data_IF_962201669506
#
_entry.id   IF_962201669506
#
_cell.length_a   1.000
_cell.length_b   1.000
_cell.length_c   1.000
_cell.angle_alpha   90.00
_cell.angle_beta   90.00
_cell.angle_gamma   90.00
#
_symmetry.space_group_name_H-M   'P 1'
#
loop_
_entity.id
_entity.type
_entity.pdbx_description
1 polymer ?
#
# COMPACT_ATOMS: atom_id res chain seq x y z
N UNK A 1 -17.56 -12.01 -17.36
CA UNK A 1 -16.74 -11.13 -16.73
C UNK A 1 -16.24 -11.10 -15.37
N UNK A 2 -14.77 -12.03 -15.40
CA UNK A 2 -14.63 -12.17 -13.72
C UNK A 2 -13.26 -11.67 -13.71
N UNK A 3 -13.74 -10.31 -12.46
CA UNK A 3 -12.56 -9.18 -12.27
C UNK A 3 -12.05 -9.75 -11.31
N UNK A 4 -12.71 -10.58 -10.25
CA UNK A 4 -12.62 -10.85 -8.83
C UNK A 4 -10.58 -11.57 -8.47
N UNK A 5 -9.70 -11.79 -9.51
CA UNK A 5 -8.36 -11.92 -9.32
C UNK A 5 -8.03 -10.81 -9.29
N UNK A 6 -8.08 -9.98 -9.07
CA UNK A 6 -6.39 -9.24 -8.85
C UNK A 6 -6.06 -8.90 -7.50
N UNK A 7 -5.05 -10.10 -7.04
CA UNK A 7 -4.54 -10.53 -5.87
C UNK A 7 -3.51 -9.31 -5.47
N UNK A 8 -3.86 -9.03 -3.87
CA UNK A 8 -3.31 -7.75 -3.33
C UNK A 8 -1.83 -7.90 -3.15
N UNK A 9 -0.79 -7.77 -3.93
CA UNK A 9 0.36 -7.14 -4.00
C UNK A 9 0.88 -6.81 -3.47
N UNK A 10 0.94 -6.25 -1.77
CA UNK A 10 1.49 -6.22 -0.77
C UNK A 10 1.58 -6.94 0.04
N UNK A 11 0.93 -8.27 0.28
CA UNK A 11 0.99 -9.04 1.44
C UNK A 11 0.52 -10.75 0.54
N UNK A 12 1.52 -10.52 -0.54
CA UNK A 12 2.22 -12.27 -0.74
C UNK A 12 3.57 -12.19 -0.14
N UNK A 13 3.22 -14.02 0.94
CA UNK A 13 4.27 -14.14 1.42
C UNK A 13 4.60 -15.21 0.45
N UNK A 14 6.20 -14.65 -0.19
CA UNK A 14 7.21 -15.63 -0.55
C UNK A 14 7.91 -15.90 1.02
N UNK A 15 8.13 -17.26 1.83
CA UNK A 15 8.36 -16.73 2.76
C UNK A 15 10.19 -16.22 3.12
N UNK A 16 10.48 -16.22 2.72
CA UNK A 16 12.28 -15.80 2.63
C UNK A 16 12.73 -14.00 2.89
N UNK A 17 10.97 -13.55 2.38
CA UNK A 17 10.72 -11.82 3.13
C UNK A 17 10.33 -11.51 3.36
N UNK A 18 9.69 -11.94 4.71
CA UNK A 18 8.31 -11.45 5.21
C UNK A 18 8.68 -10.23 6.29
N UNK A 19 10.33 -10.33 7.00
CA UNK A 19 10.04 -9.30 7.84
C UNK A 19 10.64 -7.89 7.20
N UNK A 20 11.22 -7.55 5.53
CA UNK A 20 11.41 -6.59 5.45
C UNK A 20 10.45 -6.16 4.77
N UNK A 21 9.53 -7.33 4.32
CA UNK A 21 7.87 -6.48 3.48
C UNK A 21 7.73 -5.58 5.20
N UNK A 22 7.24 -6.36 6.11
CA UNK A 22 6.43 -5.93 7.71
C UNK A 22 7.72 -4.03 7.09
N UNK A 23 8.74 -3.99 7.84
CA UNK A 23 9.31 -3.07 7.52
C UNK A 23 8.92 -2.04 6.53
N UNK A 24 8.97 -2.09 5.60
CA UNK A 24 8.45 -1.29 4.74
C UNK A 24 7.20 -0.90 4.25
N UNK A 25 6.38 -1.85 5.04
CA UNK A 25 4.67 -1.13 5.22
C UNK A 25 5.36 -0.32 6.34
N UNK A 26 5.72 -0.49 7.64
CA UNK A 26 5.36 0.65 8.81
C UNK A 26 6.18 1.67 8.09
N UNK A 27 7.41 1.89 7.82
CA UNK A 27 7.97 2.99 6.90
C UNK A 27 6.98 3.90 5.94
N UNK A 28 6.21 2.92 5.10
CA UNK A 28 5.14 3.55 4.14
C UNK A 28 4.17 4.15 4.95
N UNK A 29 3.64 4.13 5.78
CA UNK A 29 2.66 4.45 6.65
C UNK A 29 3.43 5.30 7.77
N UNK A 30 4.48 5.68 7.57
CA UNK A 30 4.62 6.29 9.17
C UNK A 30 4.85 7.67 8.79
N UNK A 31 4.08 8.46 9.88
CA UNK A 31 4.33 10.25 9.76
C UNK A 31 5.15 10.63 9.41
N UNK A 32 6.76 10.49 10.01
CA UNK A 32 7.70 10.93 9.11
C UNK A 32 7.95 10.83 7.66
N UNK A 33 7.34 9.65 7.22
CA UNK A 33 7.68 9.43 5.67
C UNK A 33 7.53 10.30 4.91
N UNK A 34 8.47 10.89 3.61
CA UNK A 34 7.89 11.83 2.86
C UNK A 34 7.62 10.95 1.86
N UNK A 35 6.79 11.96 0.72
CA UNK A 35 5.86 11.54 -0.75
C UNK A 35 7.31 10.83 -1.51
N UNK A 36 8.41 11.51 -1.20
CA UNK A 36 9.69 10.50 -2.53
C UNK A 36 9.97 9.92 -1.62
N UNK A 37 10.01 9.69 -0.49
CA UNK A 37 10.39 8.12 0.04
C UNK A 37 9.15 6.94 0.20
N UNK A 38 8.11 7.86 0.18
CA UNK A 38 6.84 6.51 -0.42
C UNK A 38 6.84 5.81 -1.69
N UNK A 39 6.78 6.93 -2.76
CA UNK A 39 7.52 6.62 -4.07
C UNK A 39 8.40 5.52 -4.08
N UNK A 40 9.66 5.83 -3.80
CA UNK A 40 10.77 5.30 -3.69
C UNK A 40 10.57 3.89 -3.21
N UNK A 41 9.76 3.24 -2.34
CA UNK A 41 9.50 2.54 -1.42
C UNK A 41 8.12 1.35 -2.55
N UNK A 42 7.34 2.31 -3.32
CA UNK A 42 6.28 1.86 -3.95
C UNK A 42 7.19 1.14 -5.81
N UNK A 43 7.83 1.86 -6.07
CA UNK A 43 9.01 1.69 -7.08
C UNK A 43 10.01 0.28 -6.69
N UNK A 44 10.89 0.55 -5.55
CA UNK A 44 11.44 -0.34 -5.06
C UNK A 44 11.15 -1.93 -4.61
N UNK A 45 9.69 -1.80 -4.64
CA UNK A 45 9.41 -3.10 -4.17
C UNK A 45 8.21 -3.55 -5.52
N UNK A 46 7.93 -2.65 -6.54
CA UNK A 46 7.05 -2.86 -7.97
C UNK A 46 5.51 -2.96 -7.09
N UNK A 47 5.10 -1.95 -6.43
CA UNK A 47 3.89 -2.18 -5.49
C UNK A 47 3.10 -1.86 -6.93
N UNK A 48 1.93 -2.20 -6.92
CA UNK A 48 0.82 -1.95 -7.95
C UNK A 48 -0.18 -1.47 -7.24
N UNK A 49 -0.86 -2.30 -6.04
CA UNK A 49 -1.39 -1.98 -4.93
C UNK A 49 -1.61 -1.53 -3.68
N UNK A 50 -2.17 -0.73 -3.32
CA UNK A 50 -1.65 -0.30 -1.61
C UNK A 50 -3.15 -0.54 -1.09
N UNK A 51 -2.88 -1.42 -0.16
CA UNK A 51 -4.40 -1.56 0.83
C UNK A 51 -4.34 -0.86 2.19
N UNK A 52 -5.32 -0.09 2.01
CA UNK A 52 -5.21 0.79 3.26
C UNK A 52 -6.79 0.10 3.85
N UNK A 53 -6.37 -0.39 5.35
CA UNK A 53 -7.63 -1.22 6.05
C UNK A 53 -6.87 -0.79 7.98
N UNK A 54 -7.87 -1.22 8.55
CA UNK A 54 -7.71 -1.11 9.90
C UNK A 54 -6.18 -1.06 10.87
N UNK A 55 -4.98 -1.90 10.19
CA UNK A 55 -3.68 -2.18 10.40
C UNK A 55 -2.93 -0.77 10.30
N UNK A 56 -2.91 -0.79 9.00
CA UNK A 56 -2.32 0.11 8.10
C UNK A 56 -2.76 1.59 8.73
N UNK A 57 -4.31 2.00 9.41
CA UNK A 57 -4.24 2.94 9.53
C UNK A 57 -4.21 3.73 11.06
N UNK A 58 -3.63 2.36 11.27
CA UNK A 58 -2.60 1.98 12.99
C UNK A 58 -1.51 2.48 12.79
N UNK A 59 -0.67 2.93 11.90
CA UNK A 59 0.54 2.74 11.50
C UNK A 59 1.05 4.07 11.31
N UNK A 60 -0.24 5.31 11.03
CA UNK A 60 0.50 6.70 10.99
C UNK A 60 -0.52 7.57 10.49
N UNK A 61 -0.50 8.36 10.48
CA UNK A 61 -1.28 9.51 10.00
C UNK A 61 -1.66 10.03 8.21
N UNK A 62 -0.63 9.13 7.51
CA UNK A 62 -0.71 9.05 6.28
C UNK A 62 -2.35 8.65 5.66
N UNK A 63 -2.57 9.45 4.82
CA UNK A 63 -3.97 9.68 4.20
C UNK A 63 -3.18 9.16 2.96
N UNK A 64 -3.57 8.00 2.12
CA UNK A 64 -3.55 7.90 0.58
C UNK A 64 -4.57 8.51 -0.46
N UNK A 65 -4.97 9.17 0.18
CA UNK A 65 -6.29 9.47 -0.53
C UNK A 65 -5.73 11.27 -0.74
N UNK A 66 -4.71 11.51 -0.60
CA UNK A 66 -4.28 13.11 -0.37
C UNK A 66 -3.47 13.06 -1.21
N UNK A 67 -2.66 12.00 -1.68
CA UNK A 67 -1.72 12.47 -3.04
C UNK A 67 -2.19 11.98 -4.03
N UNK A 68 -1.58 11.86 -5.43
CA UNK A 68 -1.49 12.09 -6.41
C UNK A 68 -1.44 10.74 -7.04
N UNK A 69 -0.32 10.03 -6.38
CA UNK A 69 -0.05 9.00 -7.13
C UNK A 69 -0.68 7.76 -6.72
N UNK A 70 -1.64 7.80 -6.05
CA UNK A 70 -2.34 7.00 -5.34
C UNK A 70 -4.16 7.02 -5.88
N UNK A 71 -4.52 6.25 -6.66
CA UNK A 71 -6.41 6.12 -7.15
C UNK A 71 -6.62 5.43 -6.66
N UNK A 72 -8.08 5.56 -5.85
CA UNK A 72 -8.75 4.00 -5.16
C UNK A 72 -9.49 3.33 -6.52
N UNK A 73 -9.25 2.59 -6.38
CA UNK A 73 -9.72 1.59 -7.33
C UNK A 73 -10.65 0.66 -6.62
N UNK A 74 -10.94 0.79 -4.99
CA UNK A 74 -12.10 -0.43 -4.89
C UNK A 74 -12.01 0.20 -3.41
N UNK A 75 -13.41 0.23 -2.98
CA UNK A 75 -13.84 0.44 -1.36
C UNK A 75 -14.89 -0.12 -0.83
N UNK A 76 -14.53 -0.48 0.40
CA UNK A 76 -16.04 -0.92 1.34
C UNK A 76 -15.54 -0.12 2.79
N UNK A 77 -16.63 -0.39 3.37
CA UNK A 77 -16.97 -0.14 5.07
C UNK A 77 -15.75 0.18 5.75
N UNK A 78 -14.74 -1.09 5.25
CA UNK A 78 -13.24 -1.21 6.21
C UNK A 78 -11.78 -1.16 5.31
N UNK A 79 -12.20 -0.81 4.07
CA UNK A 79 -10.75 -1.30 3.21
C UNK A 79 -10.56 -0.42 2.38
N UNK A 80 -9.81 0.33 1.93
CA UNK A 80 -9.63 0.69 0.41
C UNK A 80 -8.27 0.43 -0.33
N UNK A 81 -8.58 -0.28 -1.48
CA UNK A 81 -7.51 -0.23 -2.85
C UNK A 81 -6.90 0.95 -3.18
N UNK A 82 -5.74 1.12 -3.20
CA UNK A 82 -5.35 2.17 -4.02
C UNK A 82 -4.90 1.51 -5.56
N UNK A 83 -4.69 1.76 -6.76
CA UNK A 83 -3.70 1.80 -7.67
C UNK A 83 -2.50 2.78 -7.70
N UNK A 84 -1.57 2.09 -8.14
CA UNK A 84 -0.38 3.22 -7.90
C UNK A 84 -0.16 3.61 -9.56
N UNK A 85 -0.53 4.91 -9.35
CA UNK A 85 -0.18 5.50 -11.52
C UNK A 85 0.93 5.79 -11.60
N UNK A 86 1.34 5.80 -12.56
CA UNK A 86 2.81 5.56 -13.12
C UNK A 86 3.62 7.14 -13.03
#
# INVERSE_FOLDING_TARGET
>A
MDTAQVVAKMRHPHAVHMGEKETAVRQFFAPQTTDGQRQALLQQYAVRYVWYGPREQALGTFNPASVPYLHPTYHNDTITLYVVEP
#
